data_IF_292322832334
#
_entry.id   IF_292322832334
#
_cell.length_a   1.000
_cell.length_b   1.000
_cell.length_c   1.000
_cell.angle_alpha   90.00
_cell.angle_beta   90.00
_cell.angle_gamma   90.00
#
_symmetry.space_group_name_H-M   'P 1'
#
loop_
_entity.id
_entity.type
_entity.pdbx_description
1 polymer ?
#
# COMPACT_ATOMS: atom_id res chain seq x y z
N UNK A 1 26.84 -1.16 11.23
CA UNK A 1 25.35 0.20 11.39
C UNK A 1 24.45 0.43 10.45
N UNK A 2 22.97 0.31 10.15
CA UNK A 2 22.44 0.93 8.81
C UNK A 2 22.03 1.99 9.91
N UNK A 3 22.19 3.55 8.94
CA UNK A 3 22.26 4.36 9.39
C UNK A 3 20.89 4.36 9.33
N UNK A 4 20.20 5.06 10.73
CA UNK A 4 18.90 5.67 11.20
C UNK A 4 18.39 6.06 9.99
N UNK A 5 18.62 6.65 8.92
CA UNK A 5 17.74 6.93 7.75
C UNK A 5 18.29 5.65 6.49
N UNK A 6 18.62 5.16 6.46
CA UNK A 6 18.56 3.67 6.15
C UNK A 6 17.25 2.66 6.84
N UNK A 7 16.93 2.80 7.53
CA UNK A 7 16.13 2.02 8.47
C UNK A 7 14.91 2.75 8.35
N UNK A 8 14.97 3.89 8.24
CA UNK A 8 13.66 4.88 8.35
C UNK A 8 13.26 4.27 6.55
N UNK A 9 13.73 4.28 5.71
CA UNK A 9 13.77 4.35 4.30
C UNK A 9 13.34 2.81 3.87
N UNK A 10 13.93 2.03 4.39
CA UNK A 10 13.40 0.69 4.77
C UNK A 10 12.00 0.40 5.37
N UNK A 11 11.39 0.78 6.60
CA UNK A 11 10.09 0.75 6.84
C UNK A 11 9.12 1.52 6.29
N UNK A 12 9.61 2.47 5.67
CA UNK A 12 8.72 3.23 4.70
C UNK A 12 8.71 2.70 3.49
N UNK A 13 9.39 1.60 2.92
CA UNK A 13 9.00 0.74 1.83
C UNK A 13 8.10 -0.93 2.40
N UNK A 14 8.63 -1.26 3.42
CA UNK A 14 7.27 -2.05 4.07
C UNK A 14 6.03 -1.99 4.31
N UNK A 15 5.92 -0.30 4.78
CA UNK A 15 4.53 0.12 4.88
C UNK A 15 3.95 0.06 3.17
N UNK A 16 5.13 0.62 2.48
CA UNK A 16 3.91 0.64 1.00
C UNK A 16 4.02 -0.55 0.58
N UNK A 17 4.75 -1.68 0.51
CA UNK A 17 4.12 -3.09 0.08
C UNK A 17 3.12 -3.62 0.70
N UNK A 18 3.01 -3.85 2.14
CA UNK A 18 2.02 -4.00 2.89
C UNK A 18 0.73 -3.57 2.65
N UNK A 19 0.72 -1.89 2.27
CA UNK A 19 -0.92 -1.64 1.27
C UNK A 19 -0.83 -1.99 0.56
N UNK A 20 -0.04 -2.77 -0.54
CA UNK A 20 -0.22 -3.05 -1.92
C UNK A 20 -0.58 -4.01 -1.65
N UNK A 21 -0.13 -5.15 -1.12
CA UNK A 21 -0.53 -6.93 -1.08
C UNK A 21 -1.72 -6.81 -0.13
N UNK A 22 -2.16 -5.84 0.39
CA UNK A 22 -3.49 -5.80 1.18
C UNK A 22 -4.72 -5.43 0.08
N UNK A 23 -3.96 -4.66 -0.51
CA UNK A 23 -4.97 -4.11 -2.01
C UNK A 23 -5.30 -5.48 -2.72
N UNK A 24 -4.19 -6.11 -3.19
CA UNK A 24 -4.79 -7.56 -3.86
C UNK A 24 -5.23 -7.90 -3.15
N UNK A 25 -5.04 -8.89 -1.97
CA UNK A 25 -5.82 -9.76 -1.25
C UNK A 25 -7.14 -9.74 -1.68
N UNK A 26 -7.45 -7.77 -1.00
CA UNK A 26 -8.90 -7.62 -0.40
C UNK A 26 -9.64 -7.84 -2.12
N UNK A 27 -8.73 -6.99 -2.72
CA UNK A 27 -9.01 -7.70 -4.39
C UNK A 27 -9.40 -8.73 -4.86
N UNK A 28 -8.65 -9.75 -4.67
CA UNK A 28 -8.82 -11.01 -5.19
C UNK A 28 -10.00 -11.98 -4.40
N UNK A 29 -10.43 -11.70 -3.26
CA UNK A 29 -11.01 -12.04 -2.29
C UNK A 29 -12.57 -11.78 -3.21
N UNK A 30 -12.58 -10.26 -3.34
CA UNK A 30 -13.70 -9.31 -3.77
C UNK A 30 -14.12 -10.07 -5.36
N UNK A 31 -13.28 -10.12 -5.90
CA UNK A 31 -13.10 -9.97 -7.62
C UNK A 31 -13.45 -11.84 -7.76
N UNK A 32 -13.29 -12.84 -6.79
CA UNK A 32 -13.53 -14.07 -7.23
C UNK A 32 -15.22 -14.15 -6.50
N UNK A 33 -15.64 -13.50 -5.48
CA UNK A 33 -16.90 -13.43 -4.90
C UNK A 33 -18.19 -12.90 -5.73
N UNK A 34 -17.61 -11.85 -6.71
CA UNK A 34 -18.64 -10.90 -7.38
C UNK A 34 -18.26 -10.80 -8.82
N UNK A 35 -19.11 -11.43 -9.96
CA UNK A 35 -18.62 -12.04 -11.02
C UNK A 35 -18.87 -10.08 -11.74
N UNK A 36 -18.32 -9.16 -12.68
CA UNK A 36 -18.71 -8.44 -13.05
C UNK A 36 -18.38 -6.67 -12.83
N UNK A 37 -17.06 -7.13 -12.22
CA UNK A 37 -16.06 -5.83 -11.73
C UNK A 37 -15.81 -5.01 -13.51
N UNK A 38 -15.91 -4.21 -13.53
CA UNK A 38 -15.95 -3.27 -14.69
C UNK A 38 -14.14 -2.81 -14.28
N UNK A 39 -14.00 -2.31 -15.70
CA UNK A 39 -12.12 -1.98 -16.06
C UNK A 39 -11.82 -0.55 -14.65
N UNK A 40 -12.86 0.28 -14.90
CA UNK A 40 -13.39 1.29 -14.17
C UNK A 40 -12.94 1.38 -12.54
N UNK A 41 -13.91 0.27 -12.50
CA UNK A 41 -13.61 0.39 -10.76
C UNK A 41 -12.06 -0.20 -9.88
N UNK A 42 -11.50 -1.36 -11.10
CA UNK A 42 -10.38 -1.69 -10.70
C UNK A 42 -9.34 -1.09 -10.81
N UNK A 43 -8.70 0.11 -11.92
CA UNK A 43 -8.42 1.44 -11.89
C UNK A 43 -8.32 1.86 -10.88
N UNK A 44 -9.48 1.90 -10.35
CA UNK A 44 -9.90 3.49 -9.63
C UNK A 44 -9.79 2.61 -7.96
N UNK A 45 -9.75 1.69 -7.94
CA UNK A 45 -9.33 1.06 -6.81
C UNK A 45 -7.94 0.57 -6.55
N UNK A 46 -7.33 0.21 -7.33
CA UNK A 46 -5.71 0.01 -7.34
C UNK A 46 -5.11 1.37 -7.14
N UNK A 47 -5.86 2.21 -7.94
CA UNK A 47 -5.35 3.44 -7.86
C UNK A 47 -5.44 4.51 -6.30
N UNK A 48 -6.48 4.02 -5.74
CA UNK A 48 -6.60 4.41 -4.05
C UNK A 48 -5.54 3.57 -3.51
N UNK A 49 -5.43 2.50 -3.69
CA UNK A 49 -4.66 2.06 -2.92
C UNK A 49 -2.78 2.15 -3.01
N UNK A 50 -2.73 2.63 -4.43
CA UNK A 50 -1.49 2.79 -4.41
C UNK A 50 -1.20 4.41 -4.03
N UNK A 51 -2.25 5.48 -3.70
CA UNK A 51 -2.01 6.75 -3.50
C UNK A 51 -1.97 6.56 -1.80
N UNK A 52 -2.56 5.70 -1.03
CA UNK A 52 -2.55 5.36 0.13
C UNK A 52 -1.06 4.82 0.51
N UNK A 53 -0.70 4.24 -0.01
CA UNK A 53 0.52 3.18 -0.03
C UNK A 53 2.04 4.44 0.27
N UNK A 54 1.85 5.16 -0.99
CA UNK A 54 2.59 6.36 -0.93
C UNK A 54 2.16 7.24 0.11
N UNK A 55 0.98 7.86 0.59
CA UNK A 55 1.11 8.16 1.97
C UNK A 55 1.69 7.63 2.99
N UNK A 56 0.95 6.47 3.52
CA UNK A 56 1.62 5.71 4.44
C UNK A 56 3.41 5.37 4.89
N UNK A 57 4.04 5.64 3.01
CA UNK A 57 5.16 5.71 3.15
C UNK A 57 5.78 6.94 3.12
N UNK A 58 4.93 7.84 2.90
CA UNK A 58 5.63 9.37 3.46
C UNK A 58 5.57 9.48 4.63
N UNK A 59 4.93 9.48 5.11
CA UNK A 59 4.40 9.76 6.89
C UNK A 59 5.17 8.82 7.79
N UNK A 60 5.72 7.48 7.07
CA UNK A 60 6.80 6.66 7.96
C UNK A 60 7.93 7.50 7.87
N UNK A 61 8.52 7.73 6.53
CA UNK A 61 9.84 8.43 6.32
C UNK A 61 9.96 9.63 7.03
N UNK A 62 9.10 10.10 7.53
CA UNK A 62 8.91 11.72 8.13
C UNK A 62 8.55 11.15 9.74
N UNK A 63 8.60 10.39 10.32
CA UNK A 63 8.50 10.08 11.49
C UNK A 63 7.30 10.20 11.97
N UNK A 64 6.16 10.24 11.13
CA UNK A 64 4.78 10.65 11.58
C UNK A 64 4.03 9.42 12.13
N UNK A 65 4.13 8.34 11.35
CA UNK A 65 4.20 6.97 11.60
C UNK A 65 5.41 5.81 12.35
N UNK A 66 5.08 5.38 13.39
CA UNK A 66 5.92 4.34 13.97
C UNK A 66 5.83 3.21 13.76
N UNK A 67 6.61 1.93 12.83
CA UNK A 67 5.99 0.60 13.09
C UNK A 67 7.09 -0.03 13.91
#
# INVERSE_FOLDING_TARGET
MASAWGEKMFNAFIVFLSTMILGVIIFGTTYTATPGFGMRFIKWYFGIFFALGIIGAVLTLAGVIEF
#
